data_IF_856566830658
#
_entry.id   IF_856566830658
#
_cell.length_a   1.000
_cell.length_b   1.000
_cell.length_c   1.000
_cell.angle_alpha   90.00
_cell.angle_beta   90.00
_cell.angle_gamma   90.00
#
_symmetry.space_group_name_H-M   'P 1'
#
loop_
_entity.id
_entity.type
_entity.pdbx_description
1 polymer ?
#
# COMPACT_ATOMS: atom_id res chain seq x y z
N UNK A 1 -12.61 0.78 3.09
CA UNK A 1 -11.91 1.35 1.73
C UNK A 1 -12.83 2.96 1.51
N UNK A 2 -13.88 3.23 1.78
CA UNK A 2 -14.45 4.43 1.30
C UNK A 2 -13.24 5.81 2.00
N UNK A 3 -13.32 5.36 3.42
CA UNK A 3 -12.36 6.59 4.33
C UNK A 3 -10.57 6.39 3.94
N UNK A 4 -10.21 5.40 3.16
CA UNK A 4 -9.41 5.73 2.62
C UNK A 4 -9.19 6.18 1.55
N UNK A 5 -9.69 6.36 0.54
CA UNK A 5 -9.86 7.16 -0.92
C UNK A 5 -10.33 9.04 -0.71
N UNK A 6 -10.92 8.30 0.51
CA UNK A 6 -11.79 9.87 0.77
C UNK A 6 -10.29 10.51 1.41
N UNK A 7 -9.58 10.01 2.14
CA UNK A 7 -8.28 10.39 3.02
C UNK A 7 -7.03 11.05 1.71
N UNK A 8 -7.22 10.02 1.03
CA UNK A 8 -6.47 10.55 -0.61
C UNK A 8 -6.93 11.57 -1.34
N UNK A 9 -8.39 11.86 -1.77
CA UNK A 9 -8.76 13.42 -2.03
C UNK A 9 -8.02 14.59 -0.80
N UNK A 10 -7.81 14.40 0.47
CA UNK A 10 -7.93 15.44 1.40
C UNK A 10 -6.49 15.70 1.33
N UNK A 11 -5.38 14.84 1.11
CA UNK A 11 -4.24 14.36 0.99
C UNK A 11 -3.58 15.06 0.00
N UNK A 12 -4.11 15.54 -1.22
CA UNK A 12 -3.87 15.77 -3.12
C UNK A 12 -3.20 17.40 -2.59
N UNK A 13 -3.36 18.19 -1.74
CA UNK A 13 -2.83 19.31 -1.10
C UNK A 13 -1.11 19.39 -1.20
N UNK A 14 -0.73 18.08 -0.21
CA UNK A 14 0.43 17.98 -0.16
C UNK A 14 1.41 17.35 -1.18
N UNK A 15 1.16 17.24 -2.22
CA UNK A 15 1.85 16.95 -3.20
C UNK A 15 2.96 15.57 -3.09
N UNK A 16 2.32 14.70 -2.64
CA UNK A 16 2.89 13.48 -2.09
C UNK A 16 3.55 12.87 -4.02
N UNK A 17 4.66 11.68 -3.55
CA UNK A 17 5.49 11.46 -4.38
C UNK A 17 4.88 9.81 -4.90
N UNK A 18 4.80 9.19 -3.93
CA UNK A 18 4.48 7.76 -3.85
C UNK A 18 3.58 7.51 -2.66
N UNK A 19 2.85 5.92 -2.95
CA UNK A 19 2.26 5.57 -1.29
C UNK A 19 3.10 4.63 -0.59
N UNK A 20 2.73 4.13 0.53
CA UNK A 20 3.55 3.13 1.37
C UNK A 20 2.49 3.35 2.37
N UNK A 21 2.10 1.39 1.99
CA UNK A 21 1.17 1.10 2.90
C UNK A 21 1.66 -0.16 4.19
N UNK A 22 1.37 0.26 5.02
CA UNK A 22 1.83 -0.32 6.48
C UNK A 22 0.68 -1.79 6.97
N UNK A 23 1.38 -2.30 7.69
CA UNK A 23 0.45 -3.61 8.76
C UNK A 23 0.03 -4.51 7.46
N UNK A 24 0.39 -5.03 6.71
CA UNK A 24 0.33 -6.17 5.88
C UNK A 24 0.24 -7.53 6.53
N UNK A 25 0.63 -7.60 7.78
CA UNK A 25 0.55 -8.67 8.69
C UNK A 25 -0.95 -8.96 9.48
N UNK A 26 -1.55 -7.56 9.72
CA UNK A 26 -2.55 -7.55 10.35
C UNK A 26 -3.64 -7.22 8.82
N UNK A 27 -3.90 -7.70 8.21
CA UNK A 27 -5.04 -7.68 6.93
C UNK A 27 -4.43 -8.78 5.84
N UNK A 28 -5.67 -9.53 5.46
CA UNK A 28 -5.75 -11.15 4.77
C UNK A 28 -6.50 -10.43 3.58
N UNK A 29 -6.43 -9.40 3.26
CA UNK A 29 -7.40 -8.39 1.97
C UNK A 29 -6.55 -7.59 1.50
N UNK A 30 -5.46 -7.25 0.20
CA UNK A 30 -4.76 -6.35 -0.55
C UNK A 30 -5.43 -5.79 -1.31
N UNK A 31 -7.07 -5.97 -1.41
CA UNK A 31 -7.66 -5.44 -2.42
C UNK A 31 -7.39 -3.53 -2.63
N UNK A 32 -7.48 -3.03 -1.26
CA UNK A 32 -7.48 -2.08 -0.96
C UNK A 32 -6.48 -1.16 -1.85
N UNK A 33 -4.82 -1.96 -1.60
CA UNK A 33 -3.75 -1.09 -1.89
C UNK A 33 -4.10 -0.98 -3.43
N UNK A 34 -4.63 -1.98 -4.54
CA UNK A 34 -4.98 -1.90 -5.79
C UNK A 34 -6.00 -0.33 -6.61
N UNK A 35 -6.79 -0.49 -5.33
CA UNK A 35 -7.71 0.67 -5.58
C UNK A 35 -7.55 1.81 -5.03
N UNK A 36 -6.64 1.91 -3.88
CA UNK A 36 -5.49 3.28 -3.53
C UNK A 36 -4.80 3.75 -4.61
N UNK A 37 -3.52 2.92 -5.47
CA UNK A 37 -3.44 2.95 -6.69
C UNK A 37 -4.08 3.49 -7.60
N UNK A 38 -4.87 2.90 -7.96
CA UNK A 38 -6.00 3.31 -9.41
C UNK A 38 -6.15 5.03 -9.04
N UNK A 39 -6.66 5.23 -7.70
CA UNK A 39 -7.12 6.23 -7.51
C UNK A 39 -6.07 7.50 -7.52
N UNK A 40 -4.92 7.44 -6.66
CA UNK A 40 -3.86 8.21 -5.80
C UNK A 40 -3.17 7.93 -7.82
N UNK A 41 -2.94 7.50 -8.34
CA UNK A 41 -2.40 7.82 -9.49
C UNK A 41 -0.37 7.81 -9.18
N UNK A 42 -0.10 7.54 -7.68
CA UNK A 42 0.97 7.82 -7.77
C UNK A 42 1.77 6.29 -7.20
N UNK A 43 2.92 5.81 -7.50
CA UNK A 43 3.99 4.97 -7.64
C UNK A 43 3.52 4.53 -6.25
N UNK A 44 4.02 2.87 -5.94
CA UNK A 44 4.44 2.49 -4.76
C UNK A 44 5.60 2.27 -4.18
N UNK A 45 6.12 2.96 -2.82
CA UNK A 45 7.66 2.75 -2.89
C UNK A 45 7.63 1.95 -1.83
N UNK A 46 6.51 1.65 -0.50
CA UNK A 46 7.18 0.49 0.30
C UNK A 46 6.13 -0.15 0.82
N UNK A 47 6.28 -1.64 1.16
CA UNK A 47 5.47 -1.81 2.33
C UNK A 47 5.93 -2.21 4.07
N UNK A 48 5.26 -2.36 4.61
CA UNK A 48 5.76 -3.13 6.06
C UNK A 48 4.63 -4.04 6.24
N UNK A 49 5.46 -4.95 7.34
CA UNK A 49 4.81 -5.98 7.22
C UNK A 49 5.05 -6.79 9.01
N UNK A 50 5.49 -5.30 9.57
CA UNK A 50 5.48 -5.96 11.19
C UNK A 50 5.76 -4.88 11.69
N UNK A 51 6.84 -4.66 13.13
CA UNK A 51 6.70 -3.95 14.12
C UNK A 51 8.41 -3.69 14.14
N UNK A 52 9.05 -4.71 13.71
CA UNK A 52 10.67 -4.60 14.24
C UNK A 52 11.42 -3.60 13.04
N UNK A 53 12.41 -2.72 13.51
CA UNK A 53 12.99 -1.58 13.01
C UNK A 53 14.29 -2.59 13.01
N UNK A 54 15.54 -2.50 12.06
CA UNK A 54 14.90 -1.77 10.68
C UNK A 54 14.04 -2.92 9.75
N UNK A 55 14.01 -3.95 10.21
CA UNK A 55 14.19 -5.42 9.04
C UNK A 55 12.75 -5.38 8.48
N UNK A 56 11.60 -4.45 9.22
CA UNK A 56 9.30 -5.27 8.51
C UNK A 56 9.35 -3.58 7.63
N UNK A 57 10.50 -3.95 6.74
CA UNK A 57 10.15 -2.98 5.61
C UNK A 57 10.62 -3.58 4.25
N UNK A 58 9.89 -3.72 3.04
CA UNK A 58 10.25 -3.75 1.63
C UNK A 58 10.02 -2.88 0.78
N UNK A 59 11.08 -3.08 -0.12
CA UNK A 59 10.11 -2.03 -0.85
C UNK A 59 9.24 -2.78 -2.19
N UNK A 60 7.92 -1.65 -2.61
CA UNK A 60 6.94 -2.71 -3.30
C UNK A 60 7.14 -2.53 -4.68
N UNK A 61 7.02 -4.03 -5.23
CA UNK A 61 6.75 -4.50 -6.23
C UNK A 61 5.19 -5.04 -6.97
N UNK A 62 5.51 -4.68 -8.48
CA UNK A 62 4.21 -5.35 -9.02
C UNK A 62 4.25 -6.40 -8.54
N UNK A 63 4.91 -7.56 -9.42
CA UNK A 63 5.17 -8.99 -8.77
C UNK A 63 4.92 -9.30 -7.32
N UNK A 64 5.55 -8.75 -6.32
CA UNK A 64 5.06 -8.81 -4.77
C UNK A 64 3.49 -8.31 -4.28
N UNK A 65 2.85 -7.21 -4.98
CA UNK A 65 1.67 -7.09 -4.89
C UNK A 65 0.84 -7.76 -5.60
N UNK A 66 1.49 -8.58 -6.81
CA UNK A 66 0.79 -10.08 -7.55
C UNK A 66 0.43 -10.76 -6.79
N UNK A 67 1.47 -11.52 -6.21
CA UNK A 67 1.44 -12.37 -5.12
C UNK A 67 0.48 -12.04 -3.68
N UNK A 68 0.75 -11.03 -3.04
CA UNK A 68 -0.21 -10.69 -2.55
C UNK A 68 -1.93 -10.64 -3.01
N UNK A 69 -2.37 -10.25 -3.91
CA UNK A 69 -4.03 -10.14 -4.97
C UNK A 69 -3.78 -11.72 -5.18
N UNK A 70 -2.98 -12.30 -4.81
CA UNK A 70 -3.49 -14.10 -5.64
C UNK A 70 -3.09 -14.78 -4.40
N UNK A 71 -2.74 -14.40 -3.75
CA UNK A 71 -2.40 -15.59 -2.58
C UNK A 71 -1.46 -16.72 -2.70
N UNK A 72 -0.72 -16.32 -3.97
CA UNK A 72 0.47 -16.82 -4.00
C UNK A 72 1.70 -17.09 -3.44
N UNK A 73 2.08 -18.13 -2.74
CA UNK A 73 3.45 -17.97 -1.80
C UNK A 73 4.62 -18.26 -2.48
#
# INVERSE_FOLDING_TARGET
EEDMLENLVHFRSFSGTSLLFTKLDETSCYGSILNGLRYAQMPLSFFTNGQKVPDDIEIASAERLADLLLDII
#
